data_IF_813032366339
#
_entry.id   IF_813032366339
#
_cell.length_a   1.000
_cell.length_b   1.000
_cell.length_c   1.000
_cell.angle_alpha   90.00
_cell.angle_beta   90.00
_cell.angle_gamma   90.00
#
_symmetry.space_group_name_H-M   'P 1'
#
loop_
_entity.id
_entity.type
_entity.pdbx_description
1 polymer ?
#
# COMPACT_ATOMS: atom_id res chain seq x y z
N UNK A 1 46.73 -10.56 -42.35
CA UNK A 1 45.92 -10.97 -40.75
C UNK A 1 44.35 -10.85 -40.96
N UNK A 2 43.97 -11.90 -40.33
CA UNK A 2 42.80 -12.83 -40.21
C UNK A 2 42.25 -12.52 -39.50
N UNK A 3 41.06 -11.62 -39.47
CA UNK A 3 39.82 -11.22 -38.62
C UNK A 3 38.95 -12.49 -38.04
N UNK A 4 39.36 -13.20 -37.30
CA UNK A 4 38.50 -14.12 -36.57
C UNK A 4 37.26 -13.62 -35.91
N UNK A 5 36.13 -14.04 -36.92
CA UNK A 5 34.90 -13.51 -36.20
C UNK A 5 34.73 -14.66 -34.85
N UNK A 6 34.15 -14.23 -33.76
CA UNK A 6 33.43 -14.52 -32.23
C UNK A 6 32.36 -14.71 -32.93
N UNK A 7 31.42 -15.90 -33.64
CA UNK A 7 30.10 -16.76 -33.77
C UNK A 7 29.71 -16.46 -32.14
N UNK A 8 29.06 -14.94 -31.64
CA UNK A 8 28.28 -15.38 -30.51
C UNK A 8 27.15 -16.46 -30.79
N UNK A 9 26.75 -17.49 -29.82
CA UNK A 9 25.81 -18.21 -30.63
C UNK A 9 24.61 -18.04 -29.21
N UNK A 10 23.71 -17.52 -29.83
CA UNK A 10 22.41 -17.40 -29.62
C UNK A 10 21.73 -18.53 -28.83
N UNK A 11 22.02 -18.94 -27.88
CA UNK A 11 21.13 -19.69 -26.85
C UNK A 11 19.72 -18.86 -26.86
N UNK A 12 18.93 -20.35 -27.79
CA UNK A 12 17.89 -20.53 -27.65
C UNK A 12 16.97 -20.51 -26.35
N UNK A 13 17.00 -19.58 -25.71
CA UNK A 13 16.39 -19.76 -24.40
C UNK A 13 14.61 -20.39 -24.25
N UNK A 14 14.19 -22.06 -24.17
CA UNK A 14 12.95 -21.80 -24.69
C UNK A 14 12.17 -20.78 -24.32
N UNK A 15 10.45 -21.19 -24.43
CA UNK A 15 9.96 -20.22 -24.09
C UNK A 15 9.07 -20.29 -22.80
N UNK A 16 9.85 -21.52 -21.80
CA UNK A 16 9.44 -21.70 -20.39
C UNK A 16 10.24 -20.78 -19.52
N UNK A 17 12.00 -20.75 -20.33
CA UNK A 17 12.93 -20.31 -19.79
C UNK A 17 12.39 -18.58 -19.74
N UNK A 18 11.52 -18.20 -20.71
CA UNK A 18 11.79 -16.74 -20.66
C UNK A 18 10.70 -16.09 -19.98
N UNK A 19 9.75 -16.75 -19.41
CA UNK A 19 8.14 -16.90 -18.58
C UNK A 19 8.91 -16.90 -17.05
N UNK A 20 10.06 -17.78 -16.64
CA UNK A 20 10.32 -17.49 -15.41
C UNK A 20 11.60 -16.55 -15.31
N UNK A 21 12.13 -16.18 -16.30
CA UNK A 21 12.91 -14.45 -16.33
C UNK A 21 12.19 -13.41 -16.41
N UNK A 22 10.64 -13.42 -16.43
CA UNK A 22 9.81 -12.01 -15.93
C UNK A 22 9.93 -11.75 -14.94
N UNK A 23 10.35 -10.74 -14.52
CA UNK A 23 10.47 -10.23 -12.97
C UNK A 23 8.68 -10.41 -12.02
N UNK A 24 7.60 -11.00 -12.83
CA UNK A 24 6.69 -10.86 -12.32
C UNK A 24 6.43 -12.64 -11.68
N UNK A 25 7.54 -13.16 -11.72
CA UNK A 25 7.21 -14.85 -11.72
C UNK A 25 7.90 -14.93 -10.00
N UNK A 26 9.32 -14.32 -9.96
CA UNK A 26 9.28 -14.71 -8.57
C UNK A 26 8.53 -14.20 -7.42
N UNK A 27 7.83 -13.27 -7.38
CA UNK A 27 6.63 -12.60 -6.29
C UNK A 27 5.53 -13.86 -6.13
N UNK A 28 5.21 -14.33 -7.49
CA UNK A 28 4.47 -15.15 -8.11
C UNK A 28 4.23 -16.85 -7.56
N UNK A 29 5.76 -17.26 -8.08
CA UNK A 29 5.63 -18.67 -7.29
C UNK A 29 5.79 -18.56 -5.77
N UNK A 30 6.34 -17.32 -5.27
CA UNK A 30 6.88 -17.14 -3.14
C UNK A 30 5.90 -17.25 -3.17
N UNK A 31 4.49 -16.65 -3.58
CA UNK A 31 3.21 -16.71 -3.51
C UNK A 31 2.81 -17.96 -3.11
N UNK A 32 2.59 -18.70 -4.53
CA UNK A 32 2.08 -20.11 -4.48
C UNK A 32 2.68 -21.20 -2.77
N UNK A 33 4.14 -20.74 -3.23
CA UNK A 33 4.77 -21.66 -1.91
C UNK A 33 3.78 -21.16 -0.54
N UNK A 34 3.97 -19.91 -0.39
CA UNK A 34 3.76 -19.88 0.91
C UNK A 34 1.98 -20.27 0.90
N UNK A 35 1.53 -20.20 0.50
CA UNK A 35 -0.30 -20.52 0.34
C UNK A 35 -0.34 -21.69 0.64
N UNK A 36 0.47 -22.93 -0.09
CA UNK A 36 0.54 -24.54 -0.20
C UNK A 36 1.32 -24.38 1.35
N UNK A 37 2.34 -23.87 1.66
CA UNK A 37 2.82 -23.83 2.98
C UNK A 37 2.10 -23.94 3.89
N UNK A 38 1.12 -22.62 4.20
CA UNK A 38 -0.02 -22.38 5.31
C UNK A 38 -0.83 -23.48 5.05
N UNK A 39 -1.51 -23.24 3.88
CA UNK A 39 -2.54 -24.77 3.55
C UNK A 39 -2.44 -25.98 4.14
N UNK A 40 -1.59 -26.60 4.48
CA UNK A 40 -0.79 -27.94 5.40
C UNK A 40 -0.72 -27.11 6.45
N UNK A 41 0.14 -26.26 6.80
CA UNK A 41 0.26 -25.55 8.23
C UNK A 41 -1.09 -25.60 9.34
N UNK A 42 -2.16 -24.80 8.71
CA UNK A 42 -3.32 -24.60 9.63
C UNK A 42 -4.68 -24.87 8.57
N UNK A 43 -5.56 -25.57 9.35
CA UNK A 43 -6.83 -26.28 8.89
C UNK A 43 -8.22 -24.73 8.32
N UNK A 44 -7.62 -23.63 9.06
CA UNK A 44 -8.42 -22.66 8.96
C UNK A 44 -8.02 -21.74 7.83
N UNK A 45 -6.96 -22.28 7.23
CA UNK A 45 -6.14 -20.90 5.96
C UNK A 45 -7.31 -20.77 4.86
N UNK A 46 -8.11 -21.74 4.49
CA UNK A 46 -8.90 -21.51 3.33
C UNK A 46 -10.25 -21.44 3.84
N UNK A 47 -10.11 -21.02 5.31
CA UNK A 47 -12.06 -20.64 5.76
C UNK A 47 -12.39 -19.41 5.33
N UNK A 48 -13.67 -18.98 4.63
CA UNK A 48 -14.36 -17.97 4.61
C UNK A 48 -13.86 -16.86 5.34
N UNK A 49 -13.97 -16.84 6.13
CA UNK A 49 -13.80 -15.75 7.13
C UNK A 49 -12.21 -15.22 7.15
N UNK A 50 -11.29 -16.32 7.37
CA UNK A 50 -10.04 -16.04 6.81
C UNK A 50 -9.46 -15.15 5.59
N UNK A 51 -10.12 -15.99 4.28
CA UNK A 51 -9.80 -15.35 3.04
C UNK A 51 -10.81 -13.74 3.14
N UNK A 52 -11.90 -13.91 3.58
CA UNK A 52 -12.45 -12.05 3.72
C UNK A 52 -11.63 -11.65 4.46
N UNK A 53 -10.33 -11.78 5.53
CA UNK A 53 -9.92 -11.07 5.64
C UNK A 53 -8.64 -10.38 5.20
N UNK A 54 -8.27 -11.10 4.19
CA UNK A 54 -6.76 -11.41 3.65
C UNK A 54 -7.80 -11.07 2.40
N UNK A 55 -8.61 -10.67 1.70
CA UNK A 55 -8.77 -9.95 0.54
C UNK A 55 -8.91 -8.15 0.88
N UNK A 56 -9.39 -8.24 1.94
CA UNK A 56 -9.78 -6.49 2.90
C UNK A 56 -8.54 -6.19 3.26
N UNK A 57 -7.27 -6.73 3.72
CA UNK A 57 -6.56 -6.07 3.83
C UNK A 57 -5.43 -5.91 2.68
N UNK A 58 -5.87 -6.86 1.54
CA UNK A 58 -5.03 -6.72 0.55
C UNK A 58 -5.85 -5.59 -0.40
N UNK A 59 -6.57 -5.12 -0.56
CA UNK A 59 -7.43 -3.95 -0.77
C UNK A 59 -6.87 -2.74 -0.36
N UNK A 60 -6.30 -2.67 1.04
CA UNK A 60 -5.52 -1.18 1.53
C UNK A 60 -4.39 -1.59 1.11
N UNK A 61 -3.90 -2.26 1.04
CA UNK A 61 -2.24 -2.57 0.35
C UNK A 61 -2.18 -2.24 -1.52
N UNK A 62 -3.30 -2.58 -1.38
CA UNK A 62 -3.00 -2.62 -3.12
C UNK A 62 -3.51 -0.91 -3.43
N UNK A 63 -4.72 -0.12 -2.73
CA UNK A 63 -4.41 1.09 -3.04
C UNK A 63 -3.34 1.78 -2.62
N UNK A 64 -2.66 1.71 -1.58
CA UNK A 64 -1.86 2.13 -1.06
C UNK A 64 -0.25 1.58 -2.71
N UNK A 65 -0.31 0.98 -3.35
CA UNK A 65 0.84 0.13 -4.06
C UNK A 65 0.02 0.80 -5.82
N UNK A 66 -1.12 1.48 -5.55
CA UNK A 66 -1.28 2.04 -6.97
C UNK A 66 -0.48 3.40 -6.57
N UNK A 67 -0.82 4.38 -5.74
CA UNK A 67 -0.30 5.30 -5.77
C UNK A 67 1.23 5.37 -5.60
N UNK A 68 1.96 4.40 -4.71
CA UNK A 68 2.92 4.15 -4.59
C UNK A 68 3.85 4.07 -5.97
N UNK A 69 2.88 3.26 -7.09
CA UNK A 69 4.05 2.78 -8.49
C UNK A 69 3.69 4.15 -9.24
N UNK A 70 2.53 4.96 -9.12
CA UNK A 70 2.85 6.03 -10.16
C UNK A 70 4.22 7.18 -9.22
N UNK A 71 4.31 7.16 -7.90
CA UNK A 71 5.84 8.04 -7.56
C UNK A 71 6.65 7.06 -7.86
N UNK A 72 6.89 5.69 -7.63
CA UNK A 72 8.16 5.06 -8.76
C UNK A 72 8.39 5.44 -10.05
N UNK A 73 7.25 5.71 -11.00
CA UNK A 73 7.46 5.75 -12.38
C UNK A 73 7.77 6.78 -12.92
N UNK A 74 7.82 8.39 -11.83
CA UNK A 74 8.30 9.37 -11.43
C UNK A 74 10.10 9.15 -10.72
N UNK A 75 10.49 8.40 -11.15
CA UNK A 75 11.94 7.80 -10.08
C UNK A 75 11.52 8.48 -9.03
N UNK A 76 10.55 8.74 -8.24
CA UNK A 76 10.77 9.26 -7.02
C UNK A 76 10.39 7.90 -5.73
N UNK A 77 10.83 8.11 -4.68
CA UNK A 77 10.65 7.04 -3.40
C UNK A 77 9.56 7.91 -2.39
N UNK A 78 8.45 7.32 -2.17
CA UNK A 78 7.64 8.14 -1.09
C UNK A 78 7.79 6.94 0.26
N UNK A 79 8.35 7.25 1.41
CA UNK A 79 8.28 6.76 2.51
C UNK A 79 6.67 7.13 3.49
N UNK A 80 6.34 8.41 3.19
CA UNK A 80 5.15 8.44 4.05
C UNK A 80 3.98 8.35 3.38
N UNK A 81 3.83 7.57 2.19
CA UNK A 81 2.06 7.23 1.67
C UNK A 81 1.93 6.32 3.03
N UNK A 82 2.26 5.40 3.42
CA UNK A 82 1.55 4.85 4.23
C UNK A 82 1.51 5.55 5.72
N UNK A 83 2.36 6.44 6.03
CA UNK A 83 2.14 7.60 7.17
C UNK A 83 0.77 8.16 7.20
N UNK A 84 0.59 8.66 5.77
CA UNK A 84 -0.32 9.60 5.29
C UNK A 84 -1.70 8.97 5.25
N UNK A 85 -2.04 7.57 5.08
CA UNK A 85 -2.99 7.20 5.18
C UNK A 85 -3.26 6.61 6.62
N UNK A 86 -2.32 6.29 7.62
CA UNK A 86 -3.02 6.26 8.69
C UNK A 86 -2.86 7.33 9.60
N UNK A 87 -2.33 8.59 9.61
CA UNK A 87 -2.99 10.07 10.13
C UNK A 87 -4.43 10.11 9.48
N UNK A 88 -5.05 9.75 8.01
CA UNK A 88 -6.12 9.94 7.26
C UNK A 88 -7.38 8.70 8.41
N UNK A 89 -7.20 7.68 8.48
CA UNK A 89 -7.96 7.14 9.27
C UNK A 89 -8.04 7.41 10.73
N UNK A 90 -6.89 7.83 11.13
CA UNK A 90 -7.06 8.48 12.71
C UNK A 90 -7.73 9.47 12.85
N UNK A 91 -7.64 10.50 11.91
CA UNK A 91 -8.55 11.84 11.94
C UNK A 91 -10.15 11.30 11.86
N UNK A 92 -10.25 10.53 10.36
CA UNK A 92 -11.95 10.45 10.33
C UNK A 92 -12.53 9.41 11.57
N UNK A 93 -11.81 8.56 12.25
CA UNK A 93 -12.25 7.50 12.98
C UNK A 93 -12.42 8.45 14.15
N UNK A 94 -11.30 9.50 14.58
CA UNK A 94 -11.60 10.33 16.02
C UNK A 94 -12.84 11.06 15.64
N UNK A 95 -13.00 12.12 14.90
CA UNK A 95 -13.88 12.78 14.49
C UNK A 95 -15.16 12.02 14.55
N UNK A 96 -15.68 10.94 13.72
CA UNK A 96 -16.86 10.00 13.99
C UNK A 96 -17.24 9.67 15.35
N UNK A 97 -15.78 9.43 16.55
CA UNK A 97 -16.34 9.64 17.88
C UNK A 97 -16.68 9.96 18.58
N UNK A 98 -16.26 11.92 18.21
CA UNK A 98 -16.47 12.99 18.59
C UNK A 98 -17.78 13.30 18.24
N UNK A 99 -18.78 12.14 17.57
CA UNK A 99 -19.80 12.51 17.12
C UNK A 99 -20.49 13.68 15.94
N UNK A 100 -18.82 14.39 15.19
CA UNK A 100 -19.24 14.26 13.93
C UNK A 100 -19.68 13.69 12.55
N UNK A 101 -20.39 14.69 11.85
CA UNK A 101 -20.66 13.76 10.99
C UNK A 101 -20.00 13.41 9.69
N UNK A 102 -20.33 11.83 9.56
CA UNK A 102 -19.01 10.97 9.09
C UNK A 102 -18.75 11.41 7.66
N UNK A 103 -19.37 11.76 7.20
CA UNK A 103 -19.11 12.36 5.29
C UNK A 103 -18.11 13.38 5.74
N UNK A 104 -18.19 14.22 6.11
CA UNK A 104 -17.35 15.63 6.88
C UNK A 104 -15.95 15.17 7.28
N UNK A 105 -15.99 14.28 8.03
CA UNK A 105 -15.40 13.67 8.50
C UNK A 105 -14.25 13.02 7.26
N UNK A 106 -14.67 12.10 7.04
CA UNK A 106 -13.58 11.62 5.76
C UNK A 106 -13.12 13.09 4.71
N UNK A 107 -13.77 13.42 4.45
CA UNK A 107 -13.96 15.53 3.48
C UNK A 107 -12.79 15.63 4.21
N UNK A 108 -12.53 15.98 5.16
CA UNK A 108 -11.92 16.26 6.20
C UNK A 108 -10.32 15.59 6.06
N UNK A 109 -10.36 14.27 6.27
CA UNK A 109 -9.52 13.45 6.60
C UNK A 109 -8.85 14.04 5.34
N UNK A 110 -9.39 13.43 4.20
CA UNK A 110 -8.61 13.31 2.60
C UNK A 110 -8.33 14.69 2.31
N UNK A 111 -8.71 16.06 3.38
CA UNK A 111 -8.37 17.20 2.80
C UNK A 111 -6.71 17.35 3.42
N UNK A 112 -6.85 16.53 4.65
CA UNK A 112 -5.36 16.54 5.25
C UNK A 112 -4.15 16.13 4.54
N UNK A 113 -5.07 14.76 3.82
CA UNK A 113 -4.03 13.51 3.43
C UNK A 113 -3.77 14.57 2.30
N UNK A 114 -4.23 15.14 1.55
CA UNK A 114 -4.04 16.21 0.29
C UNK A 114 -3.03 16.90 0.91
N UNK A 115 -3.01 17.80 1.51
CA UNK A 115 -2.32 18.83 1.99
C UNK A 115 -0.70 18.02 2.17
N UNK A 116 -0.71 16.88 2.76
CA UNK A 116 0.68 16.42 3.06
C UNK A 116 1.00 15.82 1.77
N UNK A 117 0.66 15.59 0.68
CA UNK A 117 0.96 14.62 -0.65
C UNK A 117 1.28 15.74 -1.73
N UNK A 118 0.55 17.08 -1.38
CA UNK A 118 0.92 18.00 -2.00
C UNK A 118 2.17 19.06 -1.41
N UNK A 119 2.43 19.30 -0.43
CA UNK A 119 3.60 19.27 0.25
C UNK A 119 4.79 18.64 -0.19
N UNK A 120 4.64 17.68 -0.15
CA UNK A 120 5.41 16.39 -0.77
C UNK A 120 6.14 16.67 -2.19
N UNK A 121 4.54 16.98 -2.82
CA UNK A 121 5.10 17.09 -4.59
C UNK A 121 5.92 18.61 -4.53
N UNK A 122 5.30 19.52 -3.97
CA UNK A 122 5.74 21.15 -4.24
C UNK A 122 7.23 20.85 -3.64
N UNK A 123 7.83 20.33 -2.76
CA UNK A 123 9.56 20.49 -1.95
C UNK A 123 9.99 19.31 -3.30
N UNK A 124 9.89 18.44 -3.68
CA UNK A 124 10.46 17.43 -4.75
C UNK A 124 10.68 18.17 -5.98
N UNK A 125 9.41 18.67 -6.76
CA UNK A 125 8.83 18.98 -7.90
C UNK A 125 9.61 21.04 -8.25
N UNK A 126 9.09 21.75 -7.09
CA UNK A 126 9.65 22.64 -7.34
C UNK A 126 11.13 23.09 -6.58
N UNK A 127 11.17 22.83 -5.53
CA UNK A 127 12.77 23.35 -4.67
C UNK A 127 13.79 22.00 -4.93
N UNK A 128 13.20 21.17 -5.87
CA UNK A 128 14.06 20.10 -6.25
C UNK A 128 14.79 19.39 -4.85
N UNK A 129 14.34 19.56 -4.26
CA UNK A 129 14.54 18.42 -3.07
C UNK A 129 14.81 16.88 -3.71
N UNK A 130 16.01 16.24 -3.25
CA UNK A 130 15.63 14.58 -3.05
C UNK A 130 14.36 14.23 -2.31
N UNK A 131 13.56 13.25 -3.05
CA UNK A 131 12.44 12.31 -2.71
C UNK A 131 12.42 11.77 -1.29
N UNK A 132 13.59 11.06 -1.58
CA UNK A 132 13.45 10.42 -0.45
C UNK A 132 13.84 11.15 1.01
N UNK A 133 14.35 12.01 1.13
CA UNK A 133 14.96 13.27 2.30
C UNK A 133 13.63 13.53 2.53
N UNK A 134 12.81 14.12 1.71
CA UNK A 134 11.44 14.95 1.86
C UNK A 134 10.79 14.37 2.37
N UNK A 135 10.02 12.73 2.10
CA UNK A 135 9.54 11.83 2.42
C UNK A 135 9.41 11.44 3.95
N UNK A 136 11.03 11.29 4.08
CA UNK A 136 11.53 10.33 5.05
C UNK A 136 10.94 11.59 6.27
N UNK A 137 11.39 13.08 6.16
CA UNK A 137 11.32 13.93 6.90
C UNK A 137 9.59 14.31 7.42
N UNK A 138 8.67 14.05 6.29
CA UNK A 138 7.37 14.49 6.20
C UNK A 138 6.66 12.94 7.19
N UNK A 139 7.16 11.64 6.76
CA UNK A 139 6.78 10.43 7.69
C UNK A 139 6.91 11.00 9.15
N UNK A 140 8.21 11.80 9.59
CA UNK A 140 8.28 11.77 10.96
C UNK A 140 7.62 12.92 11.24
N UNK A 141 7.11 13.73 10.61
CA UNK A 141 5.61 14.77 10.78
C UNK A 141 4.36 13.81 11.01
N UNK A 142 4.03 13.42 10.05
CA UNK A 142 2.80 12.74 9.83
C UNK A 142 2.71 11.88 11.17
N UNK A 143 3.65 10.92 11.41
CA UNK A 143 3.64 9.93 12.74
C UNK A 143 3.53 10.53 14.23
N UNK A 144 4.56 11.60 14.10
CA UNK A 144 4.48 12.20 15.59
C UNK A 144 2.86 13.07 15.40
N UNK A 145 2.04 13.75 14.27
CA UNK A 145 0.97 14.43 14.51
C UNK A 145 -0.11 13.30 14.74
N UNK A 146 0.00 12.04 14.43
CA UNK A 146 -0.61 10.72 14.05
C UNK A 146 -0.85 10.51 15.39
N UNK A 147 0.63 10.12 16.44
CA UNK A 147 0.49 9.73 18.05
C UNK A 147 -0.33 11.05 18.58
N UNK A 148 -0.27 11.99 18.31
CA UNK A 148 -0.83 13.20 18.92
C UNK A 148 -2.04 13.19 18.89
N UNK A 149 -2.91 13.20 18.10
CA UNK A 149 -4.23 12.59 17.81
C UNK A 149 -4.74 11.30 18.21
N UNK A 150 -3.82 10.35 18.22
CA UNK A 150 -4.57 9.23 18.75
C UNK A 150 -4.59 9.36 20.18
N UNK A 151 -3.91 10.10 20.78
CA UNK A 151 -3.61 9.85 22.37
C UNK A 151 -3.16 8.59 22.92
N UNK A 152 -2.74 7.46 22.29
CA UNK A 152 -2.24 6.31 22.14
C UNK A 152 -4.18 5.27 22.28
N UNK A 153 -5.17 6.02 21.69
CA UNK A 153 -6.33 5.43 21.38
C UNK A 153 -6.51 4.72 20.01
N UNK A 154 -7.50 3.44 20.00
CA UNK A 154 -8.00 2.86 18.82
C UNK A 154 -9.21 4.14 18.53
N UNK A 155 -9.89 4.59 17.64
CA UNK A 155 -10.99 4.64 17.14
C UNK A 155 -11.93 4.29 16.11
N UNK A 156 -12.64 3.21 16.64
CA UNK A 156 -13.15 2.12 15.60
C UNK A 156 -14.04 3.25 14.69
N UNK A 157 -14.23 2.62 13.69
CA UNK A 157 -15.73 3.33 12.53
C UNK A 157 -17.15 2.43 12.93
N UNK A 158 -17.57 2.87 14.08
CA UNK A 158 -19.10 2.05 13.69
C UNK A 158 -20.03 2.51 13.11
N UNK A 159 -19.70 3.48 12.59
CA UNK A 159 -20.77 4.10 11.39
C UNK A 159 -21.06 3.49 10.23
N UNK A 160 -22.53 3.18 10.05
CA UNK A 160 -22.95 2.39 9.07
C UNK A 160 -22.47 2.51 7.63
N UNK A 161 -22.51 4.22 7.05
CA UNK A 161 -22.39 4.49 6.26
C UNK A 161 -20.87 3.78 6.06
N UNK A 162 -19.56 4.27 7.05
CA UNK A 162 -18.58 4.70 6.50
C UNK A 162 -17.58 2.82 6.88
N UNK A 163 -18.71 2.23 7.78
CA UNK A 163 -18.14 0.65 7.72
C UNK A 163 -18.31 -0.40 6.77
N UNK A 164 -19.74 -0.15 6.17
CA UNK A 164 -20.34 -0.51 4.77
C UNK A 164 -19.60 -1.52 3.74
N UNK A 165 -17.96 -0.55 3.26
CA UNK A 165 -17.64 -0.73 2.52
C UNK A 165 -16.89 -1.99 2.75
N UNK A 166 -16.08 -2.00 4.29
CA UNK A 166 -15.18 -3.22 4.81
C UNK A 166 -16.52 -3.76 5.48
N UNK A 167 -17.44 -4.05 5.07
CA UNK A 167 -18.48 -5.58 6.06
C UNK A 167 -19.12 -5.76 4.61
N UNK A 168 -19.19 -5.58 3.74
CA UNK A 168 -19.77 -5.37 2.76
C UNK A 168 -18.51 -7.46 2.02
N UNK A 169 -17.77 -7.43 2.87
CA UNK A 169 -16.56 -8.23 2.17
C UNK A 169 -16.73 -9.93 3.12
N UNK A 170 -17.22 -9.25 4.70
CA UNK A 170 -17.80 -10.19 5.53
C UNK A 170 -18.84 -11.22 5.18
N UNK A 171 -18.47 -12.57 4.63
CA UNK A 171 -18.53 -13.61 3.90
C UNK A 171 -18.88 -14.60 5.23
N UNK A 172 -20.21 -14.57 5.94
CA UNK A 172 -20.46 -16.15 6.48
C UNK A 172 -20.30 -15.79 8.31
N UNK A 173 -21.80 -15.10 8.75
CA UNK A 173 -22.46 -15.53 9.70
C UNK A 173 -22.99 -17.37 9.78
#
# INVERSE_FOLDING_TARGET
MSTSSLAVSKHKTSGLGRLITTSTFGPLIVLIVFCAVFSFATKTFFAAGNLSLVVQQSVIVGTLAIGQTMIILTAGIDLANGGIAVLGTILAGRLVAEQQNPVLSLLFALLICTIFGLTAGLLVSRLMLPPFIVTLGLLGIVTAITRLVAQGGAFPVTDDLLSWPGNAFAVGD
#
